data_IF_031850017411
#
_entry.id   IF_031850017411
#
_cell.length_a   1.000
_cell.length_b   1.000
_cell.length_c   1.000
_cell.angle_alpha   90.00
_cell.angle_beta   90.00
_cell.angle_gamma   90.00
#
_symmetry.space_group_name_H-M   'P 1'
#
loop_
_entity.id
_entity.type
_entity.pdbx_description
1 polymer ?
#
# COMPACT_ATOMS: atom_id res chain seq x y z
N UNK A 1 -8.49 9.98 43.24
CA UNK A 1 -8.74 8.83 42.97
C UNK A 1 -8.19 8.70 41.03
N UNK A 2 -7.16 8.45 41.04
CA UNK A 2 -6.37 7.79 40.13
C UNK A 2 -7.53 6.95 39.03
N UNK A 3 -7.45 7.49 37.57
CA UNK A 3 -8.24 6.74 36.43
C UNK A 3 -7.34 6.38 35.73
N UNK A 4 -6.36 5.03 35.99
CA UNK A 4 -5.66 4.10 34.94
C UNK A 4 -6.29 3.39 34.17
N UNK A 5 -5.51 3.98 32.94
CA UNK A 5 -6.33 4.13 31.36
C UNK A 5 -5.46 2.84 31.11
N UNK A 6 -6.07 2.24 30.58
CA UNK A 6 -6.18 0.20 30.25
C UNK A 6 -5.25 0.82 28.68
N UNK A 7 -4.08 0.66 28.66
CA UNK A 7 -3.41 0.33 27.37
C UNK A 7 -4.16 -1.08 26.77
N UNK A 8 -5.04 -0.81 26.45
CA UNK A 8 -5.71 -2.12 25.87
C UNK A 8 -4.97 -2.42 23.96
N UNK A 9 -4.35 -3.47 24.23
CA UNK A 9 -3.51 -3.97 23.43
C UNK A 9 -4.56 -4.56 22.23
N UNK A 10 -5.11 -3.91 21.43
CA UNK A 10 -6.35 -4.23 20.71
C UNK A 10 -5.71 -4.49 19.35
N UNK A 11 -5.26 -6.34 19.90
CA UNK A 11 -4.78 -6.86 18.77
C UNK A 11 -5.24 -8.06 18.34
N UNK A 12 -6.37 -8.00 18.88
CA UNK A 12 -7.87 -8.82 18.71
C UNK A 12 -8.64 -8.65 17.43
N UNK A 13 -8.17 -7.21 16.75
CA UNK A 13 -9.08 -7.18 15.68
C UNK A 13 -9.07 -8.46 14.45
N UNK A 14 -10.04 -9.17 14.45
CA UNK A 14 -10.49 -10.19 13.61
C UNK A 14 -9.84 -10.01 12.10
N UNK A 15 -8.54 -10.42 11.85
CA UNK A 15 -7.90 -10.56 11.38
C UNK A 15 -8.47 -11.05 9.51
N UNK A 16 -9.85 -11.40 9.95
CA UNK A 16 -10.45 -12.13 8.70
C UNK A 16 -11.16 -11.40 7.66
N UNK A 17 -11.07 -9.80 7.99
CA UNK A 17 -11.50 -8.92 6.42
C UNK A 17 -10.44 -8.39 6.12
N UNK A 18 -9.12 -8.30 6.36
CA UNK A 18 -8.73 -7.64 5.92
C UNK A 18 -8.24 -8.13 4.29
N UNK A 19 -8.70 -7.65 3.18
CA UNK A 19 -8.57 -7.18 1.63
C UNK A 19 -6.75 -6.53 1.85
N UNK A 20 -5.86 -7.41 1.08
CA UNK A 20 -4.84 -7.18 0.90
C UNK A 20 -4.34 -6.81 -0.78
N UNK A 21 -4.27 -5.50 -1.39
CA UNK A 21 -4.31 -5.82 -2.65
C UNK A 21 -3.03 -5.11 -3.56
N UNK A 22 -2.06 -5.86 -4.14
CA UNK A 22 -0.59 -5.83 -4.14
C UNK A 22 -0.74 -5.89 -6.04
N UNK A 23 0.14 -5.16 -6.66
CA UNK A 23 0.09 -5.34 -8.06
C UNK A 23 1.13 -6.88 -7.93
N UNK A 24 1.06 -7.39 -8.77
CA UNK A 24 1.19 -8.56 -9.47
C UNK A 24 2.67 -8.63 -9.92
N UNK A 25 3.16 -7.36 -10.71
CA UNK A 25 4.01 -6.70 -11.50
C UNK A 25 4.76 -6.76 -10.34
N UNK A 26 5.08 -6.37 -9.37
CA UNK A 26 5.73 -6.04 -8.03
C UNK A 26 6.36 -7.22 -7.56
N UNK A 27 5.83 -8.63 -7.19
CA UNK A 27 6.42 -9.84 -7.39
C UNK A 27 7.66 -10.03 -8.57
N UNK A 28 7.14 -10.14 -9.38
CA UNK A 28 7.97 -10.42 -10.70
C UNK A 28 9.27 -9.34 -10.74
N UNK A 29 9.44 -8.09 -10.45
CA UNK A 29 10.58 -7.51 -10.43
C UNK A 29 11.36 -7.67 -9.54
N UNK A 30 10.61 -7.60 -8.45
CA UNK A 30 11.15 -8.22 -7.44
C UNK A 30 12.01 -9.12 -7.30
N UNK A 31 11.26 -10.36 -7.19
CA UNK A 31 11.57 -11.66 -7.48
C UNK A 31 13.21 -12.05 -8.55
N UNK A 32 12.78 -11.28 -9.64
CA UNK A 32 13.89 -11.35 -10.77
C UNK A 32 15.42 -10.56 -10.12
N UNK A 33 15.21 -9.62 -9.21
CA UNK A 33 15.75 -8.85 -8.55
C UNK A 33 16.76 -9.80 -7.78
N UNK A 34 15.92 -10.40 -6.52
CA UNK A 34 16.46 -11.26 -5.33
C UNK A 34 17.39 -12.04 -6.76
N UNK A 35 16.51 -12.95 -7.66
CA UNK A 35 17.35 -14.26 -8.28
C UNK A 35 18.54 -13.64 -8.85
N UNK A 36 18.72 -12.52 -9.51
CA UNK A 36 19.74 -12.16 -10.08
C UNK A 36 21.37 -12.04 -8.52
N UNK A 37 20.83 -11.11 -7.58
CA UNK A 37 21.57 -11.06 -6.31
C UNK A 37 21.93 -12.34 -5.79
N UNK A 38 21.16 -13.54 -5.56
CA UNK A 38 21.58 -14.68 -5.31
C UNK A 38 22.30 -15.24 -6.35
N UNK A 39 22.25 -15.07 -7.76
CA UNK A 39 22.96 -15.45 -8.53
C UNK A 39 24.87 -15.00 -8.51
N UNK A 40 24.70 -13.67 -8.16
CA UNK A 40 25.51 -13.21 -8.12
C UNK A 40 26.49 -13.12 -7.15
N UNK A 41 25.95 -13.55 -5.51
CA UNK A 41 26.34 -14.08 -4.53
C UNK A 41 26.90 -15.74 -4.10
N UNK A 42 26.15 -16.51 -5.14
CA UNK A 42 27.23 -17.63 -5.81
C UNK A 42 28.07 -17.31 -6.24
N UNK A 43 28.26 -16.68 -7.24
CA UNK A 43 29.68 -16.14 -8.34
C UNK A 43 30.81 -15.69 -7.45
N UNK A 44 30.06 -14.61 -6.60
CA UNK A 44 31.11 -13.83 -5.82
C UNK A 44 32.01 -15.25 -4.52
N UNK A 45 31.01 -16.17 -4.15
CA UNK A 45 31.60 -16.99 -2.92
C UNK A 45 32.78 -17.80 -3.56
N UNK A 46 32.26 -18.29 -5.13
CA UNK A 46 33.05 -19.11 -5.71
C UNK A 46 34.63 -18.86 -6.13
N UNK A 47 34.25 -17.13 -6.74
CA UNK A 47 35.32 -16.81 -7.67
C UNK A 47 36.17 -16.11 -6.77
N UNK A 48 35.91 -15.31 -5.34
CA UNK A 48 36.88 -14.38 -5.13
C UNK A 48 37.36 -14.83 -3.93
N UNK A 49 38.15 -13.71 -3.46
CA UNK A 49 38.80 -14.31 -1.73
C UNK A 49 37.80 -14.02 -1.10
N UNK A 50 37.77 -14.08 0.08
CA UNK A 50 36.86 -14.35 1.61
C UNK A 50 36.37 -12.81 1.91
N UNK A 51 37.43 -11.82 2.17
CA UNK A 51 36.79 -10.27 2.23
C UNK A 51 36.52 -9.77 1.06
N UNK A 52 36.45 -9.74 -0.28
CA UNK A 52 35.75 -9.53 -1.04
C UNK A 52 34.55 -10.42 -1.53
N UNK A 53 34.28 -11.51 -1.10
CA UNK A 53 33.30 -12.34 -1.48
C UNK A 53 32.15 -11.36 -0.17
N UNK A 54 32.48 -11.12 1.20
CA UNK A 54 32.02 -10.44 1.84
C UNK A 54 31.61 -9.27 1.69
N UNK A 55 32.14 -8.35 1.42
CA UNK A 55 31.83 -6.92 1.10
C UNK A 55 30.84 -6.83 -0.39
N UNK A 56 30.75 -8.08 -1.26
CA UNK A 56 29.78 -8.07 -2.47
C UNK A 56 28.47 -8.91 -1.65
N UNK A 57 28.76 -9.50 -1.07
CA UNK A 57 27.42 -9.99 -0.10
C UNK A 57 26.93 -9.35 0.78
N UNK A 58 27.48 -8.14 1.08
CA UNK A 58 27.03 -6.98 1.89
C UNK A 58 26.13 -5.97 1.45
N UNK A 59 26.85 -5.59 -0.17
CA UNK A 59 25.73 -4.84 -1.18
C UNK A 59 24.68 -5.33 -1.59
N UNK A 60 24.52 -6.66 -2.35
CA UNK A 60 23.84 -7.28 -2.36
C UNK A 60 22.63 -8.06 -1.70
N UNK A 61 22.98 -8.04 0.03
CA UNK A 61 22.41 -8.05 1.12
C UNK A 61 21.65 -6.59 1.25
N UNK A 62 22.02 -5.30 0.64
CA UNK A 62 21.29 -4.34 1.04
C UNK A 62 20.62 -4.04 -0.23
N UNK A 63 20.92 -4.30 -1.65
CA UNK A 63 20.16 -4.10 -3.03
C UNK A 63 19.15 -4.59 -2.46
N UNK A 64 19.06 -6.00 -1.92
CA UNK A 64 17.92 -6.83 -2.27
C UNK A 64 17.17 -6.59 -0.97
N UNK A 65 17.15 -6.28 -0.22
CA UNK A 65 16.52 -5.41 1.17
C UNK A 65 15.76 -4.10 0.56
N UNK A 66 16.85 -3.04 0.24
CA UNK A 66 16.01 -1.86 -0.69
C UNK A 66 14.96 -2.17 -1.80
N UNK A 67 15.49 -2.87 -2.67
CA UNK A 67 14.11 -3.80 -3.25
C UNK A 67 12.87 -4.37 -2.84
N UNK A 68 13.03 -5.12 -1.85
CA UNK A 68 12.29 -5.78 -0.93
C UNK A 68 11.02 -4.07 -0.40
N UNK A 69 11.86 -3.42 -0.19
CA UNK A 69 11.62 -2.16 0.71
C UNK A 69 10.54 -1.11 -0.43
N UNK A 70 10.91 -1.40 -1.59
CA UNK A 70 10.63 -0.35 -2.84
C UNK A 70 9.16 -1.53 -3.30
N UNK A 71 9.69 -2.46 -4.31
CA UNK A 71 8.32 -3.19 -4.62
C UNK A 71 7.36 -4.28 -3.72
N UNK A 72 8.01 -5.15 -2.67
CA UNK A 72 7.54 -5.49 -2.01
C UNK A 72 6.44 -5.17 -1.01
N UNK A 73 6.88 -4.66 -0.38
CA UNK A 73 6.36 -3.77 1.24
C UNK A 73 5.08 -2.97 0.83
N UNK A 74 4.96 -1.94 -0.45
CA UNK A 74 3.76 -0.78 -0.26
C UNK A 74 2.59 -1.65 -0.50
N UNK A 75 2.10 -1.56 0.54
CA UNK A 75 0.15 -2.24 -0.17
C UNK A 75 -0.53 -1.29 0.05
N UNK A 76 -1.70 -1.52 -0.62
CA UNK A 76 -3.26 -0.93 -0.26
C UNK A 76 -3.79 -2.38 0.63
N UNK A 77 -4.16 -1.87 2.25
CA UNK A 77 -4.80 -2.79 3.09
C UNK A 77 -6.31 -2.38 2.70
N UNK A 78 -7.42 -2.93 2.64
CA UNK A 78 -8.92 -2.61 2.94
C UNK A 78 -9.38 -3.25 4.33
N UNK A 79 -9.62 -2.65 5.28
CA UNK A 79 -9.90 -2.71 6.71
C UNK A 79 -11.10 -2.77 6.95
N UNK A 80 -11.61 -3.31 7.54
CA UNK A 80 -13.06 -3.07 8.17
C UNK A 80 -13.66 -2.13 7.97
N UNK A 81 -13.19 -1.21 9.29
CA UNK A 81 -13.24 0.60 9.37
C UNK A 81 -12.62 1.30 8.95
N UNK A 82 -11.36 1.53 8.19
CA UNK A 82 -10.63 2.13 7.50
C UNK A 82 -9.80 1.78 6.14
N UNK A 83 -8.88 2.45 5.24
CA UNK A 83 -8.43 2.13 4.15
C UNK A 83 -6.60 2.36 4.71
N UNK A 84 -5.68 1.69 4.75
CA UNK A 84 -4.24 1.61 5.07
C UNK A 84 -3.84 1.46 3.55
N UNK A 85 -3.01 2.80 3.75
CA UNK A 85 -2.24 3.18 2.53
C UNK A 85 -0.84 3.10 3.11
N UNK A 86 0.16 2.00 2.65
CA UNK A 86 1.35 1.46 3.21
C UNK A 86 2.23 2.03 1.95
N UNK A 87 3.23 2.80 2.61
CA UNK A 87 4.37 3.80 1.29
C UNK A 87 5.60 2.90 2.29
N UNK A 88 6.64 3.02 1.83
CA UNK A 88 7.97 3.07 2.20
C UNK A 88 7.81 3.91 3.72
N UNK A 89 8.26 4.92 3.71
CA UNK A 89 8.41 5.70 4.73
C UNK A 89 6.86 5.97 5.73
N UNK A 90 6.22 6.19 5.37
CA UNK A 90 5.05 6.02 5.84
C UNK A 90 3.72 5.66 5.57
N UNK A 91 2.98 4.88 6.71
CA UNK A 91 1.60 4.14 6.78
C UNK A 91 0.63 5.09 7.20
N UNK A 92 -0.36 5.41 6.24
CA UNK A 92 -1.51 5.92 6.55
C UNK A 92 -2.89 4.93 6.88
N UNK A 93 -3.52 5.71 8.10
CA UNK A 93 -4.85 4.95 8.20
C UNK A 93 -5.43 6.04 8.03
N UNK A 94 -6.94 5.46 7.34
CA UNK A 94 -7.46 6.88 6.54
C UNK A 94 -8.98 6.01 7.05
N UNK A 95 -9.96 6.21 7.68
CA UNK A 95 -11.16 6.11 8.31
C UNK A 95 -12.16 6.15 7.36
N UNK A 96 -13.21 5.39 6.98
CA UNK A 96 -14.19 5.61 5.41
C UNK A 96 -14.54 7.15 5.62
N UNK A 97 -15.09 7.70 6.95
CA UNK A 97 -15.61 8.90 6.87
C UNK A 97 -14.73 10.04 6.82
N UNK A 98 -13.86 9.61 6.75
CA UNK A 98 -12.68 10.69 6.58
C UNK A 98 -12.53 10.64 4.70
N UNK A 99 -12.86 9.59 3.81
CA UNK A 99 -12.65 9.98 2.30
C UNK A 99 -13.54 10.44 2.23
N UNK A 100 -13.42 11.47 0.45
CA UNK A 100 -14.29 12.12 -0.32
C UNK A 100 -14.50 11.23 -1.30
N UNK A 101 -13.39 10.67 -2.15
CA UNK A 101 -13.81 9.98 -3.48
C UNK A 101 -11.75 8.98 -3.60
N UNK A 102 -12.21 8.03 -4.48
CA UNK A 102 -11.17 7.65 -4.32
C UNK A 102 -10.91 7.93 -6.16
N UNK A 103 -9.58 7.92 -6.55
CA UNK A 103 -9.05 8.00 -7.45
C UNK A 103 -8.26 7.03 -7.97
N UNK A 104 -8.30 6.50 -9.50
CA UNK A 104 -7.54 5.22 -9.59
C UNK A 104 -6.54 5.55 -11.14
N UNK A 105 -6.77 6.45 -11.49
CA UNK A 105 -5.62 6.73 -12.80
C UNK A 105 -4.46 6.42 -12.54
N UNK A 106 -4.30 5.51 -13.08
CA UNK A 106 -2.71 5.39 -12.97
C UNK A 106 -1.84 4.53 -11.60
N UNK A 107 -2.47 5.58 -10.31
CA UNK A 107 -2.10 4.99 -9.36
C UNK A 107 -3.59 5.26 -8.52
N UNK A 108 -3.49 4.16 -7.57
CA UNK A 108 -4.83 4.78 -6.36
C UNK A 108 -4.26 5.99 -5.61
N UNK A 109 -5.47 6.80 -5.71
CA UNK A 109 -5.20 7.47 -4.84
C UNK A 109 -6.28 7.89 -4.27
N UNK A 110 -6.14 7.71 -2.67
CA UNK A 110 -7.35 7.88 -1.80
C UNK A 110 -7.24 9.23 -1.20
N UNK A 111 -8.33 10.40 -1.54
CA UNK A 111 -8.83 11.75 -1.13
C UNK A 111 -9.43 11.47 0.08
N UNK A 112 -8.91 11.94 0.84
CA UNK A 112 -9.28 12.26 2.27
C UNK A 112 -9.18 13.58 3.29
N UNK A 113 -10.51 13.99 3.96
CA UNK A 113 -10.53 15.60 4.59
C UNK A 113 -9.49 14.75 6.07
N UNK A 114 -8.40 16.22 5.88
CA UNK A 114 -7.12 16.40 6.48
C UNK A 114 -6.96 17.69 7.06
N UNK A 115 -6.94 17.68 8.41
CA UNK A 115 -7.17 19.38 8.82
C UNK A 115 -7.38 20.52 8.75
N UNK A 116 -8.80 20.10 8.11
CA UNK A 116 -9.93 20.89 7.90
C UNK A 116 -9.51 21.29 6.01
N UNK A 117 -9.03 20.59 5.19
CA UNK A 117 -8.76 20.23 4.34
C UNK A 117 -8.66 19.28 3.47
N UNK A 118 -8.27 19.35 2.03
CA UNK A 118 -8.52 17.96 0.94
C UNK A 118 -6.91 17.24 0.91
N UNK A 119 -6.61 16.01 1.30
CA UNK A 119 -5.50 15.77 0.69
C UNK A 119 -5.19 14.35 0.29
N UNK A 120 -4.36 14.16 -0.46
CA UNK A 120 -4.52 12.99 -1.81
C UNK A 120 -3.29 11.95 -1.07
N UNK A 121 -3.27 10.84 -0.71
CA UNK A 121 -2.97 9.91 -0.33
C UNK A 121 -2.75 8.95 -1.10
N UNK A 122 -1.26 9.01 -1.85
CA UNK A 122 -1.12 8.08 -3.16
C UNK A 122 -0.22 6.60 -2.74
N UNK A 123 -1.09 5.24 -3.22
CA UNK A 123 -0.07 3.93 -3.19
C UNK A 123 0.35 4.11 -4.32
N UNK A 124 2.27 3.72 -4.33
CA UNK A 124 2.75 3.49 -5.11
C UNK A 124 2.62 2.27 -5.75
N UNK A 125 2.36 1.49 -5.16
CA UNK A 125 1.81 -0.30 -5.81
C UNK A 125 0.83 -0.79 -5.70
N UNK A 126 -0.69 0.15 -5.43
CA UNK A 126 -1.77 -0.43 -5.65
C UNK A 126 -1.73 -0.33 -7.13
N UNK A 127 -2.01 -1.15 -8.00
CA UNK A 127 -2.31 -0.56 -9.50
C UNK A 127 -3.31 0.02 -9.77
N UNK A 128 -3.41 1.12 -10.43
CA UNK A 128 -4.18 1.79 -11.21
C UNK A 128 -5.21 1.78 -12.31
N UNK A 129 -6.15 1.56 -12.14
CA UNK A 129 -7.05 0.86 -13.82
C UNK A 129 -6.97 2.07 -14.69
N UNK A 130 -5.53 2.04 -15.62
CA UNK A 130 -5.78 3.04 -17.12
C UNK A 130 -7.10 3.22 -17.63
N UNK A 131 -8.05 2.57 -17.46
CA UNK A 131 -8.56 2.16 -18.27
C UNK A 131 -10.04 2.92 -18.45
N UNK A 132 -9.78 3.83 -16.50
CA UNK A 132 -11.23 4.19 -16.02
C UNK A 132 -10.61 6.19 -15.96
N UNK A 133 -12.10 6.49 -16.93
CA UNK A 133 -12.03 7.97 -17.04
C UNK A 133 -13.26 8.51 -16.33
N UNK A 134 -12.77 9.04 -15.43
CA UNK A 134 -13.74 9.40 -14.48
C UNK A 134 -14.65 11.19 -14.61
N UNK A 135 -14.56 11.14 -16.09
CA UNK A 135 -15.95 12.14 -16.58
C UNK A 135 -16.88 11.27 -16.86
N UNK A 136 -16.91 9.91 -16.20
CA UNK A 136 -18.54 9.61 -15.96
C UNK A 136 -18.93 9.21 -14.90
N UNK A 137 -18.58 9.50 -13.76
CA UNK A 137 -18.50 8.65 -12.36
C UNK A 137 -18.62 9.79 -11.46
N UNK A 138 -18.95 11.57 -12.06
CA UNK A 138 -19.93 12.39 -11.22
C UNK A 138 -21.24 12.21 -11.58
N UNK A 139 -21.95 12.07 -10.81
CA UNK A 139 -23.15 11.73 -10.27
C UNK A 139 -23.75 10.71 -9.86
N UNK A 140 -23.82 10.29 -8.56
CA UNK A 140 -25.03 10.13 -7.68
C UNK A 140 -24.95 10.25 -6.27
N UNK A 141 -24.42 11.33 -5.58
CA UNK A 141 -24.84 12.10 -4.73
C UNK A 141 -26.19 12.85 -4.78
N UNK A 142 -27.36 11.78 -4.39
CA UNK A 142 -28.75 12.61 -5.26
C UNK A 142 -28.75 14.00 -4.51
N UNK A 143 -29.08 15.05 -5.77
CA UNK A 143 -30.14 15.58 -5.57
C UNK A 143 -31.14 15.31 -6.60
N UNK A 144 -32.28 15.29 -6.21
CA UNK A 144 -33.30 14.57 -7.07
C UNK A 144 -33.99 13.21 -6.94
N UNK A 145 -35.21 12.75 -6.73
CA UNK A 145 -35.84 11.58 -6.83
C UNK A 145 -36.38 11.35 -8.38
N UNK A 146 -36.24 10.18 -9.09
CA UNK A 146 -36.99 9.85 -9.98
C UNK A 146 -36.17 9.39 -11.75
N UNK A 147 -35.02 9.23 -11.70
CA UNK A 147 -34.87 8.45 -12.91
C UNK A 147 -34.10 7.45 -13.26
N UNK A 148 -34.85 5.91 -12.78
CA UNK A 148 -34.23 4.54 -13.27
C UNK A 148 -33.64 4.44 -14.68
N UNK A 149 -32.69 4.38 -14.79
CA UNK A 149 -32.59 3.60 -16.53
C UNK A 149 -31.44 3.06 -16.55
N UNK A 150 -31.81 1.69 -16.37
CA UNK A 150 -30.87 0.70 -16.49
C UNK A 150 -29.89 1.04 -17.87
N UNK A 151 -28.89 0.38 -17.16
CA UNK A 151 -26.98 0.67 -18.47
C UNK A 151 -26.79 -1.02 -17.91
N UNK A 152 -27.78 -1.81 -18.38
CA UNK A 152 -27.17 -3.40 -18.44
C UNK A 152 -25.65 -3.43 -19.39
N UNK A 153 -24.97 -3.52 -19.67
CA UNK A 153 -23.50 -3.44 -20.24
C UNK A 153 -22.70 -4.32 -19.27
N UNK A 154 -23.53 -5.76 -19.39
CA UNK A 154 -22.33 -7.36 -19.31
C UNK A 154 -21.19 -6.93 -20.48
N UNK A 155 -19.83 -6.62 -20.10
CA UNK A 155 -18.77 -6.47 -20.88
C UNK A 155 -18.28 -8.61 -20.51
N UNK A 156 -18.76 -9.42 -20.99
CA UNK A 156 -17.32 -10.33 -21.56
C UNK A 156 -16.36 -10.67 -20.85
N UNK A 157 -16.37 -11.55 -20.13
CA UNK A 157 -14.61 -12.47 -19.86
C UNK A 157 -13.58 -11.75 -19.37
N UNK A 158 -13.48 -10.48 -18.45
CA UNK A 158 -12.16 -10.16 -18.83
C UNK A 158 -11.89 -10.38 -17.14
N UNK A 159 -10.58 -10.94 -16.59
CA UNK A 159 -10.20 -10.98 -15.93
C UNK A 159 -10.43 -9.32 -14.57
N UNK A 160 -10.99 -9.23 -14.10
CA UNK A 160 -11.17 -8.10 -13.11
C UNK A 160 -10.06 -7.46 -12.64
N UNK A 161 -9.14 -6.38 -13.07
CA UNK A 161 -7.99 -5.78 -12.34
C UNK A 161 -8.07 -5.99 -10.94
N UNK A 162 -7.37 -6.34 -10.12
CA UNK A 162 -7.71 -6.53 -8.37
C UNK A 162 -7.67 -4.65 -8.33
N UNK A 163 -7.33 -4.02 -8.90
CA UNK A 163 -7.99 -2.59 -8.57
C UNK A 163 -9.24 -2.06 -8.70
N UNK A 164 -10.02 -2.80 -9.82
CA UNK A 164 -11.23 -2.56 -9.62
C UNK A 164 -12.26 -3.09 -8.27
N UNK A 165 -11.62 -4.26 -8.19
CA UNK A 165 -12.29 -5.13 -7.01
C UNK A 165 -11.83 -4.41 -5.47
N UNK A 166 -10.84 -4.02 -5.33
CA UNK A 166 -10.71 -2.59 -4.57
C UNK A 166 -11.05 -2.22 -4.40
N UNK A 167 -11.38 -1.08 -5.20
CA UNK A 167 -12.82 0.27 -5.67
C UNK A 167 -13.71 0.02 -5.36
N UNK A 168 -14.50 -1.25 -5.85
CA UNK A 168 -15.92 -1.72 -4.75
C UNK A 168 -16.06 -1.92 -3.77
N UNK A 169 -15.29 -2.51 -3.10
CA UNK A 169 -15.27 -3.13 -1.50
C UNK A 169 -15.14 -1.36 -0.88
N UNK A 170 -13.97 -0.58 -1.19
CA UNK A 170 -14.38 0.81 -0.79
C UNK A 170 -15.56 1.38 -0.77
N UNK A 171 -15.77 1.66 -1.86
CA UNK A 171 -17.12 2.20 -2.43
C UNK A 171 -18.46 1.61 -1.18
N UNK A 172 -18.44 0.09 -1.64
CA UNK A 172 -19.59 -0.19 -0.65
C UNK A 172 -19.34 -0.47 0.65
N UNK A 173 -17.95 0.09 1.19
CA UNK A 173 -17.81 0.18 2.68
C UNK A 173 -18.22 1.31 3.42
N UNK A 174 -17.95 2.56 2.11
CA UNK A 174 -17.62 4.04 2.72
C UNK A 174 -19.61 4.20 2.87
N UNK A 175 -20.51 3.94 1.64
CA UNK A 175 -21.81 3.48 1.94
C UNK A 175 -22.28 3.15 3.33
N UNK A 176 -21.88 2.14 3.85
CA UNK A 176 -22.25 1.15 5.34
C UNK A 176 -22.00 2.25 6.09
N UNK A 177 -20.64 3.20 5.82
CA UNK A 177 -20.20 3.75 7.27
C UNK A 177 -20.73 4.78 7.30
N UNK A 178 -21.03 5.68 6.14
CA UNK A 178 -21.93 6.83 6.01
C UNK A 178 -23.11 7.03 7.08
N UNK A 179 -23.94 6.09 7.27
CA UNK A 179 -24.66 5.30 8.02
C UNK A 179 -24.57 5.54 9.56
N UNK A 180 -23.23 5.15 9.80
CA UNK A 180 -22.72 4.70 10.89
C UNK A 180 -22.23 5.84 11.96
N UNK A 181 -21.82 6.52 10.98
CA UNK A 181 -20.91 7.70 11.81
C UNK A 181 -19.31 7.75 11.96
N UNK A 182 -18.72 6.88 11.01
CA UNK A 182 -17.07 6.71 11.89
C UNK A 182 -16.24 8.12 11.91
N UNK A 183 -15.37 7.76 12.81
CA UNK A 183 -14.48 8.69 13.16
C UNK A 183 -13.91 9.01 11.49
N UNK A 184 -13.55 11.16 11.68
CA UNK A 184 -12.80 11.01 10.66
C UNK A 184 -11.20 11.46 10.86
N UNK A 185 -10.66 10.82 11.79
CA UNK A 185 -9.55 11.81 12.01
C UNK A 185 -8.39 10.42 11.00
N UNK A 186 -7.65 10.83 10.50
CA UNK A 186 -6.80 10.48 9.50
C UNK A 186 -5.40 9.96 10.51
N UNK A 187 -4.78 9.06 10.95
CA UNK A 187 -3.84 8.82 11.52
C UNK A 187 -2.59 8.03 10.64
N UNK A 188 -1.27 9.42 10.72
CA UNK A 188 -0.18 9.03 10.22
C UNK A 188 1.15 8.39 11.02
N UNK A 189 1.43 6.77 10.64
CA UNK A 189 2.65 6.68 11.48
C UNK A 189 3.83 6.44 10.80
N UNK A 190 5.35 6.65 10.91
CA UNK A 190 6.55 6.57 10.39
C UNK A 190 6.92 4.99 10.39
N UNK A 191 7.52 4.35 9.56
CA UNK A 191 7.66 3.57 9.54
C UNK A 191 8.93 2.70 9.83
N UNK A 192 9.63 3.64 10.85
CA UNK A 192 11.04 3.70 11.48
C UNK A 192 11.68 2.47 11.90
N UNK A 193 10.67 0.92 11.71
CA UNK A 193 11.06 -0.38 12.11
C UNK A 193 11.96 -0.87 10.83
N UNK A 194 11.39 -0.12 10.16
CA UNK A 194 12.08 -0.50 8.53
C UNK A 194 12.73 0.12 7.95
N UNK A 195 12.59 1.28 8.24
CA UNK A 195 13.91 2.31 7.40
C UNK A 195 15.21 2.42 8.50
N UNK A 196 15.01 2.27 9.56
CA UNK A 196 16.30 1.81 10.67
C UNK A 196 17.17 0.96 9.59
N UNK A 197 17.01 -0.30 10.14
CA UNK A 197 17.72 -1.48 9.37
C UNK A 197 18.11 -1.28 8.18
N UNK A 198 17.57 -1.16 7.38
CA UNK A 198 18.08 -0.70 5.76
C UNK A 198 19.10 0.57 5.46
N UNK A 199 18.82 1.60 6.58
CA UNK A 199 19.42 2.80 6.55
C UNK A 199 21.25 1.96 6.72
N UNK A 200 20.95 0.94 8.33
CA UNK A 200 21.89 0.56 8.89
C UNK A 200 22.57 -0.45 7.71
N UNK A 201 22.16 -1.28 7.01
CA UNK A 201 22.56 -2.32 6.19
C UNK A 201 23.56 -1.59 4.62
N UNK A 202 22.68 -0.21 4.14
CA UNK A 202 23.50 0.57 3.05
C UNK A 202 24.17 1.29 3.64
N UNK A 203 24.79 1.25 4.98
CA UNK A 203 25.45 2.23 5.33
C UNK A 203 27.09 1.31 5.91
N UNK A 204 26.46 0.69 6.05
CA UNK A 204 27.51 -0.90 6.53
C UNK A 204 28.08 -1.06 5.15
N UNK A 205 27.57 -1.39 4.12
CA UNK A 205 27.91 -1.38 3.04
C UNK A 205 28.83 -0.60 2.69
N UNK A 206 28.30 0.51 2.40
CA UNK A 206 29.70 1.93 2.13
C UNK A 206 30.45 1.76 2.58
N UNK A 207 30.60 1.76 4.23
CA UNK A 207 31.92 1.43 5.09
C UNK A 207 32.46 0.34 4.95
N UNK A 208 32.40 -0.41 4.67
CA UNK A 208 32.98 -1.99 4.38
C UNK A 208 33.77 -1.83 3.04
N UNK A 209 33.46 -0.80 1.87
CA UNK A 209 33.74 -0.45 0.60
C UNK A 209 34.99 0.15 0.74
N UNK A 210 35.30 1.05 1.86
CA UNK A 210 36.38 1.52 2.19
C UNK A 210 37.57 1.30 2.97
N UNK A 211 37.20 0.03 3.51
CA UNK A 211 37.77 -0.29 4.92
C UNK A 211 38.73 -1.66 4.16
#
# INVERSE_FOLDING_TARGET
MSRMGSTGTNRDVDDSDQQIFRSMSAWVYGGSVWAFCALCAVLAVLQEPLGLALKILLVLGAVSLLTWMILVRPHLGVLRDAVVVCNVWRTHVIPYGAVRYVRTRGLVEVIASFDGGERAFRSWNAPGNRAWNPSRGEVYAATHPGAARQSTRTSTGSLQPGSALAQRTIEERMDRVADNGSGSTVTSVWNTSTLLPAGIAVLVSIAAWWL
#
